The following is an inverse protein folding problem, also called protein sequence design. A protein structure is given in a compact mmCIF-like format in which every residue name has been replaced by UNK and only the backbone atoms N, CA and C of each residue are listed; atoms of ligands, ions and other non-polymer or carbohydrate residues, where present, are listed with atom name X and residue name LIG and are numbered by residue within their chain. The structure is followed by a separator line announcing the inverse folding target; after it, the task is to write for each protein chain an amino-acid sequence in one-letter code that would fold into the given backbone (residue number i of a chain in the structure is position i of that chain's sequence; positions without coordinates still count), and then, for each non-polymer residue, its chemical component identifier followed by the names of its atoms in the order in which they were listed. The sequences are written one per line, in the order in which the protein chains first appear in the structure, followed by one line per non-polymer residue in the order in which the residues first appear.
data_IF_143700732879
#
_entry.id   IF_143700732879
#
_cell.length_a   1.000
_cell.length_b   1.000
_cell.length_c   1.000
_cell.angle_alpha   90.00
_cell.angle_beta   90.00
_cell.angle_gamma   90.00
#
_symmetry.space_group_name_H-M   'P 1'
#
loop_
_entity.id
_entity.type
_entity.pdbx_description
1 polymer ?
#
# COMPACT_ATOMS: atom_id res chain seq x y z
N UNK A 1 -8.70 -28.46 -6.69
CA UNK A 1 -8.58 -28.02 -5.20
C UNK A 1 -7.60 -28.43 -4.39
N UNK A 2 -6.09 -27.20 -4.81
CA UNK A 2 -5.10 -27.27 -3.70
C UNK A 2 -5.73 -27.59 -2.23
N UNK A 3 -4.76 -28.08 -1.43
CA UNK A 3 -5.01 -27.86 -0.07
C UNK A 3 -4.58 -26.85 0.71
N UNK A 4 -5.82 -25.87 1.71
CA UNK A 4 -5.34 -24.90 2.32
C UNK A 4 -3.95 -25.70 3.42
N UNK A 5 -2.90 -24.71 3.08
CA UNK A 5 -1.72 -24.60 3.85
C UNK A 5 -1.02 -25.59 4.03
N UNK A 6 -0.48 -26.33 3.39
CA UNK A 6 0.80 -27.10 3.35
C UNK A 6 1.65 -26.55 2.48
N UNK A 7 2.89 -26.06 2.82
CA UNK A 7 4.42 -25.12 1.86
C UNK A 7 4.02 -23.83 1.76
N UNK A 8 4.41 -23.29 3.06
CA UNK A 8 4.75 -22.08 2.52
C UNK A 8 5.99 -21.69 2.39
N UNK A 9 5.94 -21.70 0.97
CA UNK A 9 7.35 -21.30 0.57
C UNK A 9 7.81 -19.95 0.22
N UNK A 10 6.35 -19.67 -0.36
CA UNK A 10 6.49 -17.67 -0.47
C UNK A 10 4.88 -17.83 -0.44
N UNK A 11 4.77 -16.55 -0.80
CA UNK A 11 2.99 -15.96 -0.99
C UNK A 11 2.64 -14.88 -1.70
N UNK A 12 1.53 -14.66 -2.01
CA UNK A 12 1.17 -13.32 -2.37
C UNK A 12 0.18 -12.39 -1.76
N UNK A 13 0.87 -11.25 -1.38
CA UNK A 13 -0.54 -10.17 -1.05
C UNK A 13 -0.95 -8.75 -1.56
N UNK A 14 -2.46 -8.88 -1.56
CA UNK A 14 -2.69 -7.60 -1.93
C UNK A 14 -3.09 -6.67 -1.20
N UNK A 15 -2.22 -5.63 -1.17
CA UNK A 15 -2.81 -4.66 -0.71
C UNK A 15 -3.50 -2.82 -1.21
N UNK A 16 -4.53 -2.62 -0.15
CA UNK A 16 -5.00 -1.70 -0.63
C UNK A 16 -4.68 -0.29 -0.25
N UNK A 17 -4.07 1.13 -0.39
CA UNK A 17 -3.94 2.09 0.20
C UNK A 17 -5.23 2.96 -0.28
N UNK A 18 -6.70 2.49 0.94
CA UNK A 18 -7.53 3.24 0.96
C UNK A 18 -7.19 4.98 1.15
N UNK A 19 -7.63 5.26 -0.68
CA UNK A 19 -7.26 7.07 -0.18
C UNK A 19 -8.82 7.90 -1.77
N UNK A 20 -8.67 8.59 -1.80
CA UNK A 20 -9.41 9.28 -2.67
C UNK A 20 -8.49 9.84 -3.55
N UNK A 21 -8.55 9.87 -5.07
CA UNK A 21 -7.80 10.00 -5.80
C UNK A 21 -7.10 11.68 -5.75
N UNK A 22 -8.03 12.67 -4.70
CA UNK A 22 -7.94 13.44 -4.22
C UNK A 22 -6.68 13.54 -3.50
N UNK A 23 -6.76 12.98 -2.90
CA UNK A 23 -5.09 12.92 -1.64
C UNK A 23 -3.76 12.81 -2.75
N UNK A 24 -3.90 11.78 -3.47
CA UNK A 24 -2.57 11.62 -4.91
C UNK A 24 -2.15 13.02 -5.60
N UNK A 25 -3.45 13.51 -6.00
CA UNK A 25 -3.03 15.26 -6.47
C UNK A 25 -2.88 16.00 -5.57
N UNK A 26 -3.15 16.19 -4.59
CA UNK A 26 -3.65 17.48 -4.08
C UNK A 26 -1.85 18.49 -3.63
N UNK A 27 -1.48 16.92 -2.75
CA UNK A 27 -0.31 17.54 -2.52
C UNK A 27 0.94 18.42 -3.64
N UNK A 28 1.18 16.73 -4.47
CA UNK A 28 2.47 17.32 -5.55
C UNK A 28 1.68 18.44 -6.48
N UNK A 29 1.06 18.94 -6.48
CA UNK A 29 0.44 19.43 -8.04
C UNK A 29 -0.57 20.96 -7.11
N UNK A 30 -0.68 20.94 -5.89
CA UNK A 30 -1.22 21.98 -5.46
C UNK A 30 -1.01 22.44 -3.98
N UNK A 31 0.22 21.74 -3.49
CA UNK A 31 0.76 22.40 -2.04
C UNK A 31 -0.03 22.31 -0.76
N UNK A 32 -1.41 21.68 -0.87
CA UNK A 32 -2.54 21.63 -0.12
C UNK A 32 -2.70 20.29 0.18
N UNK A 33 -2.92 19.79 1.50
CA UNK A 33 -3.54 18.77 2.06
C UNK A 33 -4.86 19.15 1.17
N UNK A 34 -5.18 18.09 0.78
CA UNK A 34 -6.75 17.72 0.27
C UNK A 34 -7.55 17.78 1.01
N UNK A 35 -8.79 18.41 1.57
CA UNK A 35 -9.82 17.60 2.48
C UNK A 35 -10.76 16.26 2.00
N UNK A 36 -10.48 15.69 2.57
CA UNK A 36 -11.09 14.23 2.74
C UNK A 36 -12.52 14.30 2.28
N UNK A 37 -13.26 14.98 1.14
CA UNK A 37 -14.03 15.11 0.59
C UNK A 37 -14.79 13.47 -0.14
N UNK A 38 -15.16 12.57 0.14
CA UNK A 38 -15.75 11.14 0.26
C UNK A 38 -16.47 11.75 -1.50
N UNK A 39 -16.25 11.53 -3.02
CA UNK A 39 -16.66 11.37 -4.23
C UNK A 39 -17.28 9.93 -4.48
N UNK A 40 -15.88 9.15 -4.71
CA UNK A 40 -15.81 7.72 -5.23
C UNK A 40 -15.63 6.74 -4.40
N UNK A 41 -15.55 6.98 -3.69
CA UNK A 41 -14.99 5.87 -2.94
C UNK A 41 -15.84 4.92 -2.09
N UNK A 42 -16.98 4.95 -2.17
CA UNK A 42 -17.77 4.20 -1.52
C UNK A 42 -18.31 3.58 -2.77
N UNK A 43 -18.27 3.94 -3.90
CA UNK A 43 -18.44 2.58 -5.36
C UNK A 43 -17.26 1.91 -5.72
N UNK A 44 -15.73 2.34 -5.56
CA UNK A 44 -14.45 2.11 -5.75
C UNK A 44 -14.29 1.09 -4.52
N UNK A 45 -14.98 1.32 -3.40
CA UNK A 45 -14.50 0.40 -2.27
C UNK A 45 -15.64 -0.96 -2.67
N UNK A 46 -17.11 -0.61 -3.04
CA UNK A 46 -18.12 -1.61 -3.65
C UNK A 46 -17.47 -2.90 -4.24
N UNK A 47 -16.99 -2.09 -5.46
CA UNK A 47 -16.22 -2.92 -6.40
C UNK A 47 -14.98 -3.52 -6.16
N UNK A 48 -13.97 -3.57 -5.47
CA UNK A 48 -13.00 -3.80 -4.71
C UNK A 48 -13.57 -5.01 -3.78
N UNK A 49 -14.51 -5.00 -3.12
CA UNK A 49 -14.98 -6.25 -2.08
C UNK A 49 -15.46 -6.88 -3.16
N UNK A 50 -16.50 -6.51 -3.63
CA UNK A 50 -16.84 -7.25 -5.02
C UNK A 50 -16.22 -8.05 -5.83
N UNK A 51 -14.87 -7.95 -6.33
CA UNK A 51 -13.85 -8.56 -6.80
C UNK A 51 -13.53 -9.81 -5.51
N UNK A 52 -13.35 -9.23 -4.76
CA UNK A 52 -12.10 -10.27 -3.26
C UNK A 52 -13.69 -10.90 -3.15
N UNK A 53 -14.80 -10.85 -3.16
CA UNK A 53 -15.86 -12.04 -2.87
C UNK A 53 -15.76 -13.08 -3.92
N UNK A 54 -16.15 -12.65 -4.73
CA UNK A 54 -16.00 -13.84 -6.22
C UNK A 54 -14.83 -14.33 -6.88
N UNK A 55 -13.86 -13.85 -6.14
CA UNK A 55 -12.31 -14.68 -5.52
C UNK A 55 -12.01 -15.42 -4.79
N UNK A 56 -12.91 -15.24 -3.74
CA UNK A 56 -12.64 -16.04 -2.04
C UNK A 56 -11.20 -15.47 -1.54
N UNK A 57 -10.85 -14.36 -2.28
CA UNK A 57 -9.45 -13.76 -1.53
C UNK A 57 -10.00 -12.90 -0.65
N UNK A 58 -8.97 -12.20 0.37
CA UNK A 58 -8.48 -11.18 1.41
C UNK A 58 -7.57 -10.44 0.93
N UNK A 59 -7.77 -9.55 1.26
CA UNK A 59 -6.41 -7.91 1.36
C UNK A 59 -6.54 -7.44 2.53
N UNK A 60 -5.28 -6.62 2.49
CA UNK A 60 -5.40 -5.51 3.99
C UNK A 60 -5.23 -4.15 3.04
N UNK A 61 -6.12 -3.73 3.51
CA UNK A 61 -6.55 -2.30 3.38
C UNK A 61 -5.67 -1.28 4.63
N UNK A 62 -4.96 -0.27 4.19
CA UNK A 62 -3.83 0.75 4.51
C UNK A 62 -5.38 1.29 4.18
N UNK A 63 -5.55 2.02 5.55
CA UNK A 63 -6.52 2.88 5.69
C UNK A 63 -6.00 4.52 6.42
N UNK A 64 -6.40 5.51 5.50
CA UNK A 64 -6.08 6.49 5.84
C UNK A 64 -7.23 7.64 6.38
N UNK A 65 -6.79 7.95 7.73
CA UNK A 65 -7.19 8.86 8.96
C UNK A 65 -8.59 9.65 8.73
N UNK A 66 -8.10 10.59 7.88
CA UNK A 66 -8.64 11.94 7.34
C UNK A 66 -9.77 11.36 6.82
N UNK A 67 -10.09 9.91 6.02
CA UNK A 67 -10.86 9.75 5.16
C UNK A 67 -11.98 8.70 5.92
N UNK A 68 -11.08 7.64 7.09
CA UNK A 68 -12.01 7.37 7.79
C UNK A 68 -12.88 7.80 8.96
N UNK A 69 -12.53 9.21 8.99
CA UNK A 69 -13.10 9.79 10.07
C UNK A 69 -14.38 10.24 8.88
N UNK A 70 -14.49 10.32 8.04
CA UNK A 70 -15.32 11.01 6.91
C UNK A 70 -16.61 9.69 6.31
N UNK A 71 -15.81 8.35 6.50
CA UNK A 71 -16.30 7.09 6.09
C UNK A 71 -16.04 5.90 7.06
N UNK A 72 -16.31 5.86 8.67
CA UNK A 72 -15.90 4.92 9.29
C UNK A 72 -17.31 4.10 8.95
N UNK A 73 -18.33 3.98 8.28
CA UNK A 73 -19.11 3.01 8.10
C UNK A 73 -18.28 2.01 6.92
N UNK A 74 -17.68 2.57 5.60
CA UNK A 74 -17.06 1.80 5.15
C UNK A 74 -15.68 1.30 5.28
N UNK A 75 -14.97 1.68 6.70
CA UNK A 75 -14.15 0.63 7.10
C UNK A 75 -14.36 -0.45 8.33
N UNK A 76 -15.71 0.08 8.59
CA UNK A 76 -16.50 -1.06 9.43
C UNK A 76 -16.93 -2.19 8.49
N UNK A 77 -17.47 -2.27 7.28
CA UNK A 77 -17.82 -3.05 5.89
C UNK A 77 -16.65 -3.44 5.90
N UNK A 78 -15.35 -2.97 5.57
CA UNK A 78 -13.72 -3.90 4.97
C UNK A 78 -13.59 -5.27 5.99
N UNK A 79 -13.87 -3.70 7.39
CA UNK A 79 -13.12 -4.98 8.50
C UNK A 79 -14.05 -6.62 8.94
N UNK A 80 -16.00 -5.94 8.28
CA UNK A 80 -16.90 -6.73 8.69
C UNK A 80 -16.48 -7.92 7.66
N UNK A 81 -15.93 -7.83 6.56
CA UNK A 81 -15.81 -9.25 5.41
C UNK A 81 -14.48 -9.78 5.44
N UNK A 82 -14.19 -9.26 6.98
CA UNK A 82 -12.97 -10.11 7.12
C UNK A 82 -11.36 -10.19 5.93
N UNK A 83 -11.17 -8.89 6.03
CA UNK A 83 -10.02 -7.95 5.63
C UNK A 83 -9.52 -7.51 6.56
N UNK A 84 -8.02 -7.41 6.34
CA UNK A 84 -7.29 -6.65 7.23
C UNK A 84 -7.33 -5.16 7.18
N UNK A 85 -7.22 -4.87 8.43
CA UNK A 85 -7.34 -3.22 8.31
C UNK A 85 -5.97 -2.89 9.15
N UNK A 86 -4.99 -2.31 8.29
CA UNK A 86 -3.97 -1.27 8.37
C UNK A 86 -4.34 0.22 8.33
N UNK A 87 -3.15 0.94 8.85
CA UNK A 87 -3.03 2.37 8.51
C UNK A 87 -2.19 2.73 7.48
N UNK A 88 -2.28 4.19 7.00
CA UNK A 88 -1.70 4.81 5.96
C UNK A 88 -1.54 6.16 6.39
N UNK A 89 -1.10 6.96 7.94
CA UNK A 89 -1.39 8.03 8.15
C UNK A 89 -2.82 8.55 8.91
N UNK A 90 -2.56 10.23 9.44
CA UNK A 90 -3.62 10.44 9.43
C UNK A 90 -4.19 11.62 8.49
N UNK A 91 -3.11 12.03 7.55
CA UNK A 91 -3.13 13.25 6.73
C UNK A 91 -2.37 13.52 5.32
N UNK A 92 -2.29 11.95 5.12
CA UNK A 92 -1.56 11.69 3.73
C UNK A 92 -0.15 12.54 3.78
N UNK A 93 0.55 12.48 4.61
CA UNK A 93 1.60 13.83 4.58
C UNK A 93 2.71 12.69 4.37
N UNK A 94 3.61 13.21 3.76
CA UNK A 94 5.09 12.51 3.45
C UNK A 94 6.07 12.38 4.88
N UNK A 95 6.61 10.96 5.32
CA UNK A 95 7.22 10.94 6.65
C UNK A 95 8.25 11.35 6.51
N UNK A 96 8.91 12.01 5.45
CA UNK A 96 10.50 12.49 5.52
C UNK A 96 10.07 13.66 5.33
N UNK A 97 9.38 14.40 5.47
CA UNK A 97 9.18 16.02 5.64
C UNK A 97 8.36 16.22 6.95
N UNK A 98 8.49 15.09 7.52
CA UNK A 98 7.99 15.91 9.30
C UNK A 98 9.35 15.75 10.18
N UNK A 99 8.92 16.38 11.36
CA UNK A 99 9.92 16.03 12.36
C UNK A 99 9.16 14.66 13.15
N UNK A 100 10.48 14.20 14.11
CA UNK A 100 9.73 13.10 14.87
C UNK A 100 8.73 13.45 15.74
N UNK A 101 8.56 14.67 16.30
CA UNK A 101 7.24 15.08 16.90
C UNK A 101 5.84 14.73 16.24
N UNK A 102 5.98 15.28 14.85
CA UNK A 102 5.03 15.81 13.82
C UNK A 102 4.69 14.13 13.50
N UNK A 103 5.56 13.70 13.43
CA UNK A 103 5.25 12.04 12.71
C UNK A 103 4.75 11.48 13.84
N UNK A 104 4.96 11.28 14.86
CA UNK A 104 4.29 10.58 16.18
C UNK A 104 2.86 11.21 16.33
N UNK A 105 2.56 11.98 15.99
CA UNK A 105 1.30 13.01 16.27
C UNK A 105 0.79 12.25 15.24
N UNK A 106 1.01 12.48 13.66
CA UNK A 106 -0.12 12.27 12.59
C UNK A 106 -0.18 10.29 12.90
N UNK A 107 0.76 9.66 13.34
CA UNK A 107 0.52 8.19 13.39
C UNK A 107 0.41 7.77 14.62
N UNK A 108 -0.02 8.43 15.90
CA UNK A 108 -0.92 8.40 17.00
C UNK A 108 -1.83 8.85 17.20
N UNK A 109 -2.88 9.30 16.25
CA UNK A 109 -3.89 9.86 15.95
C UNK A 109 -4.84 8.95 14.95
N UNK A 110 -4.02 8.51 13.63
CA UNK A 110 -4.52 7.66 12.99
C UNK A 110 -4.72 6.37 14.09
N UNK A 111 -3.57 5.60 14.86
CA UNK A 111 -3.93 5.18 14.97
C UNK A 111 -5.03 4.71 15.97
N UNK A 112 -4.78 5.42 17.12
CA UNK A 112 -6.19 5.44 17.56
C UNK A 112 -7.28 5.69 17.14
N UNK A 113 -7.60 6.50 15.82
CA UNK A 113 -8.87 6.88 15.60
C UNK A 113 -9.61 5.32 14.20
N UNK A 114 -8.60 4.71 13.90
CA UNK A 114 -8.89 3.10 13.34
C UNK A 114 -8.95 2.57 14.06
N UNK A 115 -8.10 2.40 14.84
CA UNK A 115 -8.79 1.22 15.99
C UNK A 115 -9.83 1.63 17.08
N UNK A 116 -10.67 2.75 17.22
CA UNK A 116 -11.62 3.28 17.88
C UNK A 116 -12.80 2.90 16.69
N UNK A 117 -12.68 2.86 15.23
CA UNK A 117 -13.81 2.51 14.04
C UNK A 117 -13.73 1.17 14.75
N UNK A 118 -12.62 -0.02 14.47
CA UNK A 118 -13.08 -1.03 14.39
C UNK A 118 -13.20 -2.20 15.37
N UNK A 119 -13.13 -1.38 16.58
CA UNK A 119 -12.81 -2.09 17.85
C UNK A 119 -11.93 -2.97 18.04
N UNK A 120 -10.96 -2.88 17.40
CA UNK A 120 -10.06 -3.81 17.85
C UNK A 120 -8.71 -3.71 17.31
N UNK A 121 -7.58 -3.92 17.76
CA UNK A 121 -5.94 -3.61 17.20
C UNK A 121 -5.95 -3.71 15.90
N UNK A 122 -4.66 -3.09 15.06
CA UNK A 122 -4.26 -3.04 14.28
C UNK A 122 -2.95 -2.89 13.92
N UNK A 123 -2.20 -3.86 13.56
CA UNK A 123 -0.74 -4.35 13.37
C UNK A 123 -0.07 -3.41 12.09
N UNK A 124 -0.54 -3.28 11.58
CA UNK A 124 -0.28 -2.99 10.10
C UNK A 124 0.40 -1.26 9.61
N UNK A 125 1.44 -1.27 9.13
CA UNK A 125 1.27 0.32 8.45
C UNK A 125 1.67 0.44 6.96
N UNK A 126 1.68 1.79 6.38
CA UNK A 126 2.24 1.77 4.97
C UNK A 126 2.14 3.06 4.82
N UNK A 127 3.68 4.01 4.62
CA UNK A 127 3.79 5.28 4.84
C UNK A 127 3.09 6.23 3.56
N UNK A 128 2.47 7.14 3.35
CA UNK A 128 1.90 7.82 2.36
C UNK A 128 3.12 7.96 1.13
N UNK A 129 3.27 7.67 -0.18
CA UNK A 129 4.01 7.93 -1.55
C UNK A 129 5.00 6.66 -1.00
N UNK A 130 5.23 6.00 0.12
CA UNK A 130 6.55 4.91 0.81
C UNK A 130 7.60 5.81 1.21
N UNK A 131 7.29 7.34 2.09
CA UNK A 131 8.07 8.22 2.42
C UNK A 131 9.00 7.31 3.69
N UNK A 132 8.99 6.16 3.62
CA UNK A 132 10.52 6.13 4.54
C UNK A 132 11.26 5.69 3.99
N UNK A 133 12.53 6.25 4.15
CA UNK A 133 13.94 6.31 3.77
C UNK A 133 14.76 6.17 4.59
N UNK A 134 15.92 6.68 4.19
CA UNK A 134 17.37 6.23 5.04
C UNK A 134 17.50 7.21 6.42
N UNK A 135 16.79 8.27 5.76
CA UNK A 135 16.55 10.14 6.81
C UNK A 135 15.47 10.04 8.13
N UNK A 136 14.79 8.60 8.26
CA UNK A 136 13.62 8.81 8.81
C UNK A 136 12.89 7.77 9.00
N UNK A 137 13.88 6.60 9.15
CA UNK A 137 13.63 5.27 9.96
C UNK A 137 13.51 5.05 11.28
N UNK A 138 13.41 6.18 12.04
CA UNK A 138 12.60 6.05 13.42
C UNK A 138 11.69 6.24 13.34
N UNK A 139 10.47 6.22 12.18
CA UNK A 139 9.31 5.77 11.70
C UNK A 139 8.83 4.58 12.37
N UNK A 140 9.86 3.42 12.21
CA UNK A 140 9.50 2.46 12.63
C UNK A 140 9.50 1.99 14.11
N UNK A 141 10.14 2.51 15.09
CA UNK A 141 10.64 2.52 16.08
C UNK A 141 9.23 3.10 16.33
N UNK A 142 8.91 4.43 16.28
CA UNK A 142 7.20 4.99 16.36
C UNK A 142 6.39 4.01 16.32
N UNK A 143 6.42 3.43 15.09
CA UNK A 143 5.01 2.26 15.24
C UNK A 143 5.34 1.10 15.93
N UNK A 144 6.53 1.05 16.22
CA UNK A 144 7.06 -0.51 17.57
C UNK A 144 6.21 0.05 18.68
N UNK A 145 6.38 1.39 19.01
CA UNK A 145 5.77 1.93 20.36
C UNK A 145 4.79 1.61 20.28
N UNK A 146 3.53 1.95 19.38
CA UNK A 146 2.25 2.29 19.41
C UNK A 146 1.61 0.69 19.15
N UNK A 147 2.37 -0.23 18.96
CA UNK A 147 2.16 -1.56 19.13
C UNK A 147 1.84 -2.68 17.48
N UNK A 148 2.61 -1.66 16.45
CA UNK A 148 2.37 -1.98 15.09
C UNK A 148 3.47 -3.05 14.96
N UNK A 149 3.26 -4.26 14.37
CA UNK A 149 4.06 -5.24 14.32
C UNK A 149 5.19 -5.47 12.85
N UNK A 150 4.13 -4.65 12.03
CA UNK A 150 4.89 -4.66 10.38
C UNK A 150 4.64 -3.28 9.66
N UNK A 151 5.72 -2.83 8.70
CA UNK A 151 5.70 -2.23 7.97
C UNK A 151 5.69 -2.29 7.03
N UNK A 152 5.14 -2.31 5.68
CA UNK A 152 5.35 -1.84 4.11
C UNK A 152 5.50 -0.79 3.42
N UNK A 153 6.49 -0.06 4.06
CA UNK A 153 6.52 1.41 3.42
C UNK A 153 7.78 1.82 2.77
N UNK A 154 8.87 0.54 2.74
CA UNK A 154 10.23 0.50 2.35
C UNK A 154 10.06 0.25 0.78
N UNK A 155 10.12 1.02 -0.54
CA UNK A 155 10.56 0.84 -1.94
C UNK A 155 11.68 0.35 -2.34
N UNK A 156 12.33 -0.98 -2.48
CA UNK A 156 13.84 -1.43 -2.82
C UNK A 156 14.19 -0.62 -3.82
N UNK A 157 14.40 0.26 -4.23
CA UNK A 157 14.74 0.63 -5.67
C UNK A 157 14.48 2.67 -5.87
N UNK A 158 15.61 3.12 -5.91
CA UNK A 158 15.93 4.20 -5.68
C UNK A 158 15.21 5.20 -6.87
N UNK A 159 14.05 6.05 -6.46
CA UNK A 159 13.18 6.86 -7.14
C UNK A 159 13.26 8.56 -6.70
N UNK A 160 13.15 9.43 -7.36
CA UNK A 160 13.26 10.40 -7.44
C UNK A 160 13.21 11.07 -5.95
N UNK A 161 11.85 10.54 -4.97
CA UNK A 161 11.01 11.43 -4.08
C UNK A 161 11.02 10.02 -3.33
N UNK A 162 11.48 8.87 -3.24
CA UNK A 162 11.14 7.56 -2.11
C UNK A 162 12.04 6.58 -2.83
N UNK A 163 11.86 5.91 -1.58
CA UNK A 163 12.77 4.57 -1.73
C UNK A 163 13.90 4.14 -1.20
N UNK A 164 14.62 2.78 -1.03
CA UNK A 164 16.01 2.87 -0.40
C UNK A 164 16.41 1.81 -1.67
N UNK A 165 17.86 2.19 -2.72
CA UNK A 165 18.01 1.92 -3.74
C UNK A 165 18.52 0.22 -3.00
N UNK A 166 19.25 -0.20 -2.11
CA UNK A 166 20.14 -1.55 -1.86
C UNK A 166 19.33 -1.93 -0.61
N UNK A 167 17.79 -2.01 -0.40
CA UNK A 167 17.56 -2.50 0.47
C UNK A 167 17.37 -3.87 0.34
N UNK A 168 17.10 -4.37 1.28
CA UNK A 168 16.94 -5.67 0.68
C UNK A 168 15.27 -6.29 0.30
N UNK A 169 14.92 -6.86 -1.02
CA UNK A 169 13.79 -6.65 -0.92
C UNK A 169 12.83 -8.16 -1.02
N UNK A 170 13.34 -9.23 0.09
CA UNK A 170 13.03 -10.15 1.04
C UNK A 170 11.86 -9.40 2.40
N UNK A 171 11.02 -10.09 2.69
CA UNK A 171 10.56 -9.67 3.86
C UNK A 171 11.11 -10.67 4.88
N UNK A 172 11.88 -9.52 5.94
CA UNK A 172 12.32 -9.63 6.70
C UNK A 172 12.10 -8.99 8.74
N UNK A 173 12.53 -9.80 9.40
CA UNK A 173 12.21 -8.85 10.70
C UNK A 173 13.54 -8.04 11.42
N UNK A 174 13.44 -7.10 11.64
CA UNK A 174 14.17 -6.08 12.00
C UNK A 174 14.35 -5.84 13.40
N UNK A 175 15.86 -6.38 13.82
CA UNK A 175 15.70 -5.51 14.87
C UNK A 175 16.12 -3.91 14.80
N UNK A 176 15.01 -3.06 15.75
CA UNK A 176 15.25 -1.40 16.15
C UNK A 176 16.17 -1.14 17.09
N UNK A 177 16.65 0.15 17.10
CA UNK A 177 16.91 0.74 17.91
C UNK A 177 16.88 1.08 19.27
N UNK A 178 15.56 0.98 19.34
CA UNK A 178 14.34 1.21 21.17
C UNK A 178 14.33 -0.64 21.61
N UNK A 179 15.44 -1.45 20.97
CA UNK A 179 15.13 -2.64 21.17
C UNK A 179 13.97 -3.47 21.01
N UNK A 180 12.52 -3.06 20.05
CA UNK A 180 11.90 -3.63 19.71
C UNK A 180 12.08 -4.04 18.37
N UNK A 181 11.16 -5.26 17.60
CA UNK A 181 11.09 -5.85 16.46
C UNK A 181 10.35 -5.05 15.84
N UNK A 182 10.39 -5.34 14.38
CA UNK A 182 9.42 -4.74 12.99
C UNK A 182 9.89 -5.95 12.12
N UNK A 183 8.58 -6.30 11.50
CA UNK A 183 8.78 -7.08 10.27
C UNK A 183 8.91 -5.67 9.24
N UNK A 184 9.54 -5.31 8.33
CA UNK A 184 9.35 -5.01 6.72
C UNK A 184 8.79 -5.90 6.09
N UNK A 185 8.04 -6.04 5.19
CA UNK A 185 7.60 -6.45 4.05
C UNK A 185 7.19 -5.48 2.98
N UNK A 186 8.65 -5.15 1.97
CA UNK A 186 9.01 -4.57 0.62
C UNK A 186 8.07 -4.62 -0.25
N UNK A 187 7.92 -3.70 -0.94
CA UNK A 187 7.33 -3.93 -2.39
C UNK A 187 7.97 -4.15 -3.42
N UNK A 188 7.58 -5.32 -4.10
CA UNK A 188 7.70 -6.12 -4.98
C UNK A 188 8.28 -5.30 -6.17
N UNK A 189 9.81 -6.02 -6.69
CA UNK A 189 10.52 -5.39 -7.70
C UNK A 189 10.70 -7.02 -8.24
N UNK A 190 11.10 -6.68 -9.81
CA UNK A 190 11.84 -7.68 -10.79
C UNK A 190 13.40 -7.07 -10.73
N UNK A 191 14.20 -8.12 -10.84
CA UNK A 191 15.42 -7.73 -11.13
C UNK A 191 15.59 -7.88 -12.96
N UNK A 192 16.01 -6.91 -13.15
CA UNK A 192 16.12 -6.89 -14.99
C UNK A 192 17.85 -6.59 -15.38
N UNK A 193 18.42 -7.33 -15.45
CA UNK A 193 20.23 -7.05 -15.87
C UNK A 193 20.42 -6.68 -14.33
N UNK A 194 20.92 -5.33 -14.63
CA UNK A 194 22.24 -4.90 -13.14
C UNK A 194 20.40 -3.24 -12.47
N UNK A 195 19.50 -3.52 -13.18
CA UNK A 195 18.02 -3.13 -12.61
C UNK A 195 17.22 -3.13 -12.23
N UNK A 196 17.00 -2.79 -10.55
CA UNK A 196 15.52 -2.92 -9.99
C UNK A 196 14.60 -2.36 -10.99
N UNK A 197 13.33 -3.01 -11.38
CA UNK A 197 12.92 -2.90 -11.85
C UNK A 197 11.30 -2.89 -11.18
N UNK A 198 10.44 -2.05 -10.89
CA UNK A 198 8.75 -1.23 -9.69
C UNK A 198 7.96 -2.74 -11.01
N UNK A 199 7.16 -3.55 -10.52
CA UNK A 199 6.20 -4.42 -11.02
C UNK A 199 4.80 -5.14 -10.91
N UNK A 200 4.96 -4.38 -9.16
CA UNK A 200 3.31 -4.99 -8.56
C UNK A 200 2.60 -3.89 -8.19
N UNK A 201 2.63 -2.63 -8.54
CA UNK A 201 1.76 -1.73 -8.15
C UNK A 201 0.98 -0.95 -9.43
N UNK A 202 0.16 -0.09 -9.06
CA UNK A 202 -0.83 0.49 -9.72
C UNK A 202 -0.32 1.26 -10.96
N UNK A 203 0.34 1.94 -10.97
CA UNK A 203 0.93 2.32 -12.32
C UNK A 203 1.50 1.73 -13.29
N UNK A 204 2.57 1.06 -13.00
CA UNK A 204 3.16 0.13 -13.20
C UNK A 204 2.68 -0.60 -13.93
N UNK A 205 1.00 -1.53 -13.14
CA UNK A 205 0.21 -2.68 -13.85
C UNK A 205 -0.15 -2.01 -14.68
N UNK A 206 -0.52 -0.58 -14.42
CA UNK A 206 -1.72 -0.44 -15.83
C UNK A 206 -0.48 -0.24 -16.86
N UNK A 207 0.06 0.09 -17.21
CA UNK A 207 1.36 0.42 -18.30
C UNK A 207 1.85 -1.02 -19.26
N UNK A 208 1.66 -2.02 -18.03
CA UNK A 208 2.06 -3.86 -18.74
C UNK A 208 0.85 -4.22 -19.37
N UNK A 209 1.06 -4.76 -20.71
CA UNK A 209 0.17 -5.51 -20.71
C UNK A 209 -0.22 -6.84 -20.53
N UNK A 210 -1.29 -7.64 -20.41
CA UNK A 210 -1.57 -8.93 -19.56
C UNK A 210 -1.05 -10.29 -19.69
N UNK A 211 -0.10 -10.18 -21.25
CA UNK A 211 0.38 -11.30 -21.24
C UNK A 211 1.77 -11.23 -20.46
N UNK A 212 2.52 -10.18 -20.43
CA UNK A 212 4.03 -9.37 -19.60
C UNK A 212 3.41 -9.36 -18.31
N UNK A 213 2.13 -9.34 -17.53
CA UNK A 213 1.74 -9.30 -16.42
C UNK A 213 2.51 -11.05 -15.98
N UNK A 214 1.27 -11.82 -16.89
CA UNK A 214 1.12 -13.14 -16.83
C UNK A 214 2.64 -13.77 -16.42
N UNK A 215 3.94 -13.45 -17.71
CA UNK A 215 4.87 -14.15 -17.67
C UNK A 215 6.00 -13.72 -16.60
N UNK A 216 5.63 -12.37 -15.83
CA UNK A 216 6.49 -11.32 -14.18
C UNK A 216 5.91 -12.59 -13.33
N UNK A 217 4.70 -12.57 -13.09
CA UNK A 217 4.00 -13.11 -11.90
C UNK A 217 4.75 -14.89 -11.65
N UNK A 218 4.46 -15.25 -13.29
CA UNK A 218 5.08 -16.95 -13.47
C UNK A 218 6.34 -16.90 -13.13
N UNK A 219 6.87 -16.13 -13.14
CA UNK A 219 8.43 -15.85 -12.91
C UNK A 219 8.53 -15.60 -11.71
N UNK A 220 8.52 -14.79 -10.97
CA UNK A 220 8.11 -14.67 -9.26
C UNK A 220 8.02 -15.67 -8.85
N UNK A 221 6.42 -16.64 -8.74
CA UNK A 221 6.14 -17.68 -8.36
C UNK A 221 7.11 -18.43 -8.45
N UNK A 222 7.58 -19.37 -9.52
CA UNK A 222 8.84 -20.26 -10.22
C UNK A 222 9.99 -19.92 -9.39
N UNK A 223 10.31 -18.61 -8.81
CA UNK A 223 11.28 -18.18 -8.31
C UNK A 223 11.22 -18.22 -6.43
N UNK A 224 9.77 -18.41 -6.43
CA UNK A 224 9.40 -18.53 -5.14
C UNK A 224 9.33 -17.35 -4.23
N UNK A 225 9.54 -16.65 -4.85
CA UNK A 225 9.12 -14.94 -4.06
C UNK A 225 7.86 -14.80 -3.62
N UNK A 226 7.82 -14.09 -2.61
CA UNK A 226 7.12 -13.23 -1.97
C UNK A 226 6.87 -11.81 -3.29
N UNK A 227 5.59 -11.92 -2.72
CA UNK A 227 4.87 -10.95 -4.18
C UNK A 227 3.52 -9.98 -3.04
N UNK A 228 4.22 -8.40 -3.64
CA UNK A 228 3.63 -7.37 -2.47
C UNK A 228 3.15 -6.88 -3.46
N UNK A 229 1.52 -7.10 -3.92
CA UNK A 229 0.57 -5.78 -4.84
C UNK A 229 0.26 -5.03 -3.89
N UNK A 230 0.18 -3.88 -4.69
CA UNK A 230 -0.36 -2.45 -4.07
C UNK A 230 -1.18 -1.95 -5.16
N UNK A 231 -2.28 -1.49 -4.98
CA UNK A 231 -3.30 -0.58 -5.53
C UNK A 231 -3.89 0.50 -5.01
N UNK A 232 -4.75 1.13 -5.04
CA UNK A 232 -5.37 1.98 -4.75
C UNK A 232 -6.82 2.04 -5.45
N UNK A 233 -7.69 2.55 -4.43
CA UNK A 233 -9.51 2.49 -5.16
C UNK A 233 -9.59 2.71 -6.82
N UNK A 234 -9.15 3.93 -7.15
CA UNK A 234 -9.52 4.71 -7.83
C UNK A 234 -9.36 3.71 -9.01
N UNK A 235 -8.15 2.85 -9.16
CA UNK A 235 -7.85 1.89 -10.38
C UNK A 235 -8.94 0.78 -10.69
N UNK A 236 -9.57 0.53 -10.14
CA UNK A 236 -10.83 -0.51 -9.94
C UNK A 236 -11.75 0.06 -10.52
N UNK A 237 -12.54 1.36 -10.37
CA UNK A 237 -13.08 1.71 -11.35
C UNK A 237 -12.86 2.23 -12.90
N UNK A 238 -13.76 2.06 -13.89
CA UNK A 238 -13.48 2.20 -15.22
C UNK A 238 -13.94 3.45 -15.84
N UNK A 239 -14.80 4.38 -14.48
CA UNK A 239 -15.62 5.80 -15.12
C UNK A 239 -13.96 6.64 -15.02
N UNK A 240 -14.17 7.89 -16.02
CA UNK A 240 -13.56 9.11 -16.13
C UNK A 240 -13.01 9.74 -14.93
N UNK A 241 -11.71 9.79 -13.97
CA UNK A 241 -11.67 10.49 -13.33
C UNK A 241 -11.25 11.98 -13.77
N UNK A 242 -11.82 13.02 -13.25
CA UNK A 242 -10.81 14.33 -13.68
C UNK A 242 -10.17 15.11 -12.53
N UNK A 243 -9.22 15.55 -13.15
CA UNK A 243 -8.39 16.13 -11.39
C UNK A 243 -9.11 16.73 -11.12
N UNK A 244 -10.07 17.71 -12.14
CA UNK A 244 -10.75 19.51 -11.56
C UNK A 244 -11.86 18.99 -11.03
N UNK A 245 -12.20 18.13 -10.55
CA UNK A 245 -13.14 17.45 -9.42
C UNK A 245 -12.66 17.56 -7.98
N UNK A 246 -11.57 17.16 -8.10
CA UNK A 246 -10.43 17.01 -6.70
C UNK A 246 -9.48 17.94 -6.46
N UNK A 247 -9.32 19.32 -7.13
CA UNK A 247 -9.07 20.60 -7.10
C UNK A 247 -9.84 21.24 -5.60
N UNK A 248 -9.29 21.85 -4.49
CA UNK A 248 -9.68 22.57 -3.77
C UNK A 248 -10.18 24.09 -5.17
N UNK A 249 -11.23 24.77 -4.54
CA UNK A 249 -11.78 25.81 -5.22
C UNK A 249 -11.01 26.58 -4.93
N UNK A 250 -10.36 27.55 -6.44
CA UNK A 250 -9.17 28.33 -6.51
C UNK A 250 -8.04 27.69 -6.66
N UNK A 251 -7.19 26.52 -6.89
CA UNK A 251 -6.22 25.74 -6.42
C UNK A 251 -6.04 25.14 -7.81
N UNK A 252 -7.14 25.25 -8.42
CA UNK A 252 -6.97 23.80 -10.12
C UNK A 252 -5.92 24.54 -10.82
N UNK A 253 -5.15 23.52 -11.79
CA UNK A 253 -4.47 23.70 -12.62
C UNK A 253 -4.85 24.38 -13.85
N UNK A 254 -3.72 24.56 -14.63
CA UNK A 254 -4.21 25.16 -16.38
C UNK A 254 -4.86 24.36 -16.55
N UNK A 255 -5.56 24.77 -18.10
CA UNK A 255 -6.15 23.28 -18.58
C UNK A 255 -5.65 22.30 -19.43
N UNK A 256 -4.39 22.90 -19.96
CA UNK A 256 -3.42 22.18 -20.50
C UNK A 256 -2.63 20.87 -19.47
N UNK A 257 -2.12 21.60 -18.15
CA UNK A 257 -1.65 20.68 -17.54
C UNK A 257 -3.05 19.87 -16.53
N UNK A 258 -4.09 20.01 -16.41
CA UNK A 258 -5.11 19.20 -16.09
C UNK A 258 -5.51 18.19 -17.12
N UNK A 259 -5.29 18.39 -18.57
CA UNK A 259 -5.72 17.44 -19.54
C UNK A 259 -4.67 16.38 -19.34
N UNK A 260 -3.09 16.65 -19.59
CA UNK A 260 -2.35 15.56 -19.93
C UNK A 260 -1.91 14.95 -18.13
N UNK A 261 -2.99 15.78 -17.00
CA UNK A 261 -3.01 14.60 -15.44
C UNK A 261 -4.16 13.78 -16.03
N UNK A 262 -5.23 14.35 -16.64
CA UNK A 262 -5.91 13.32 -16.77
C UNK A 262 -5.97 12.04 -17.51
N UNK A 263 -5.04 12.56 -18.94
CA UNK A 263 -5.05 11.37 -19.51
C UNK A 263 -4.24 10.21 -19.17
N UNK A 264 -2.40 10.86 -18.29
CA UNK A 264 -2.00 10.01 -17.70
C UNK A 264 -2.79 9.23 -17.13
N UNK A 265 -3.55 9.62 -16.35
CA UNK A 265 -4.26 8.60 -15.07
C UNK A 265 -5.46 7.82 -15.30
N UNK A 266 -6.08 8.23 -16.55
CA UNK A 266 -7.06 7.49 -17.01
C UNK A 266 -6.49 6.08 -18.28
N UNK A 267 -5.86 6.65 -18.54
CA UNK A 267 -5.20 5.94 -19.62
C UNK A 267 -4.77 4.03 -18.91
N UNK A 268 -5.23 3.33 -19.94
CA UNK A 268 -5.56 2.09 -19.10
C UNK A 268 -5.94 1.33 -18.01
N UNK A 269 -6.63 2.22 -17.26
CA UNK A 269 -7.59 2.12 -15.58
C UNK A 269 -8.62 0.82 -15.90
N UNK A 270 -9.50 1.24 -16.97
CA UNK A 270 -10.38 -0.04 -17.21
C UNK A 270 -9.75 -1.41 -17.89
N UNK A 271 -8.00 -1.70 -17.61
CA UNK A 271 -7.72 -3.09 -17.79
C UNK A 271 -7.35 -3.65 -16.74
N UNK A 272 -7.22 -2.85 -15.21
CA UNK A 272 -7.10 -3.16 -14.17
C UNK A 272 -7.54 -4.26 -13.53
N UNK A 273 -8.99 -4.14 -13.41
CA UNK A 273 -9.86 -5.25 -12.89
C UNK A 273 -9.13 -5.87 -13.51
N UNK A 274 -9.94 -6.26 -14.78
CA UNK A 274 -9.41 -7.70 -15.58
C UNK A 274 -8.02 -8.37 -15.38
N UNK A 275 -7.03 -7.77 -14.85
CA UNK A 275 -5.33 -7.73 -14.24
C UNK A 275 -5.71 -8.49 -13.18
N UNK A 276 -5.93 -7.67 -12.08
CA UNK A 276 -6.19 -8.11 -10.55
C UNK A 276 -7.18 -9.46 -10.32
N UNK A 277 -8.31 -9.35 -11.55
CA UNK A 277 -9.23 -10.74 -10.97
C UNK A 277 -8.25 -11.88 -11.72
N UNK A 278 -7.45 -11.94 -12.67
CA UNK A 278 -6.84 -13.05 -13.11
C UNK A 278 -5.85 -13.29 -12.11
N UNK A 279 -5.21 -12.37 -11.31
CA UNK A 279 -3.92 -12.65 -10.21
C UNK A 279 -4.84 -13.28 -8.79
N UNK A 280 -5.60 -13.02 -8.62
CA UNK A 280 -6.50 -13.36 -7.45
C UNK A 280 -7.03 -15.09 -7.79
N UNK A 281 -7.43 -15.30 -9.28
CA UNK A 281 -7.38 -16.72 -9.62
C UNK A 281 -6.79 -17.83 -9.75
N UNK A 282 -5.43 -17.23 -10.37
CA UNK A 282 -4.49 -18.29 -10.63
C UNK A 282 -3.33 -18.24 -9.07
N UNK A 283 -3.44 -17.63 -8.21
CA UNK A 283 -2.45 -17.27 -6.78
C UNK A 283 -3.28 -17.35 -5.51
N UNK A 284 -2.55 -17.96 -4.45
CA UNK A 284 -3.27 -17.79 -3.53
C UNK A 284 -3.06 -16.91 -2.79
N UNK A 285 -3.82 -15.37 -2.32
CA UNK A 285 -3.30 -14.32 -1.29
C UNK A 285 -3.67 -14.58 -0.17
N UNK A 286 -2.74 -14.36 1.09
CA UNK A 286 -3.19 -14.07 2.03
C UNK A 286 -2.50 -12.33 2.67
N UNK A 287 -3.22 -12.07 3.73
CA UNK A 287 -3.13 -10.61 4.14
C UNK A 287 -1.52 -10.04 4.85
N UNK A 288 -1.37 -9.02 4.56
CA UNK A 288 0.15 -8.35 5.21
C UNK A 288 0.29 -8.91 6.51
N UNK A 289 -0.97 -9.25 7.32
CA UNK A 289 -0.61 -9.54 9.23
C UNK A 289 -0.25 -11.23 9.03
N UNK A 290 -0.76 -11.81 8.35
CA UNK A 290 -0.55 -13.07 7.89
C UNK A 290 0.94 -13.60 7.66
N UNK A 291 1.63 -12.79 6.64
CA UNK A 291 2.89 -13.13 6.32
C UNK A 291 3.53 -12.28 7.49
N UNK A 292 3.35 -11.06 7.86
CA UNK A 292 4.18 -10.61 9.00
C UNK A 292 4.32 -11.66 10.24
N UNK A 293 3.44 -12.22 10.73
CA UNK A 293 3.01 -13.41 11.70
C UNK A 293 4.79 -14.38 11.05
N UNK A 294 4.08 -15.03 9.78
CA UNK A 294 5.14 -16.00 9.50
C UNK A 294 6.40 -15.60 9.66
N UNK A 295 6.91 -14.66 9.00
CA UNK A 295 8.35 -14.04 8.51
C UNK A 295 8.81 -13.91 10.65
N UNK A 296 7.99 -13.56 11.05
CA UNK A 296 8.43 -13.54 12.77
C UNK A 296 8.95 -14.71 13.09
N UNK A 297 7.61 -15.83 13.00
CA UNK A 297 7.82 -17.36 13.57
C UNK A 297 8.62 -18.03 12.95
N UNK A 298 9.48 -17.91 11.61
CA UNK A 298 10.34 -18.27 11.24
C UNK A 298 11.91 -17.37 11.04
N UNK A 299 12.11 -16.25 11.30
CA UNK A 299 13.03 -15.60 11.59
C UNK A 299 14.15 -16.27 12.52
N UNK A 300 15.16 -16.69 12.52
CA UNK A 300 16.25 -17.08 13.37
C UNK A 300 17.59 -16.11 14.06
N UNK A 301 17.36 -14.99 12.97
CA UNK A 301 18.18 -13.86 12.85
C UNK A 301 17.60 -13.06 12.69
N UNK A 302 17.13 -12.16 13.29
CA UNK A 302 16.91 -10.36 12.55
C UNK A 302 18.24 -9.90 12.18
N UNK A 303 17.63 -9.39 11.04
CA UNK A 303 18.33 -8.37 10.54
C UNK A 303 18.58 -7.24 11.47
N UNK A 304 19.64 -6.11 11.33
CA UNK A 304 19.96 -4.85 11.84
C UNK A 304 19.53 -3.92 11.27
N UNK A 305 18.49 -3.22 11.13
CA UNK A 305 18.24 -1.84 10.64
C UNK A 305 19.23 -0.88 10.29
N UNK A 306 19.63 -0.40 8.87
CA UNK A 306 20.52 0.51 8.69
C UNK A 306 21.78 -0.15 8.45
N UNK A 307 22.17 -1.24 8.40
CA UNK A 307 23.07 -1.70 7.83
C UNK A 307 23.17 -2.98 6.87
N UNK A 308 24.02 -2.36 5.70
CA UNK A 308 23.86 -3.56 4.75
C UNK A 308 24.62 -4.70 5.13
N UNK A 309 23.41 -5.88 5.33
CA UNK A 309 24.04 -7.42 4.89
C UNK A 309 24.84 -7.67 3.79
#
# INVERSE_FOLDING_TARGET
MKSPMDSHDHSFTLSIDWEEFGQLLGRDHTGVVMPAVPKTIDRQTDIMLSLLDETKQKATFFILGMLAQNRPDLVKKIAAEGHEIGMHGQNHIRMNTLSYKEAYNDLSDAHKLVTDIIGAPIYGYRAPYFSVNETNLYVLEILSELGLIYDSSIFPVKLKNYGIADFPYEDALYNLPNGKQMVELPLTIMNWRDKRLPVAGGGYMRALPKFMLKRIFKKLDGEKRDVMLYMHPYEFDDRWISCSTHYPPGKGLSKPKSFLINVRWNLFRGTIYNKIKYLLQEYNFVTCLKKAEYVKAHSHSPAVLGRPQ
#
